data_IF_511351132864
#
_entry.id   IF_511351132864
#
_cell.length_a   1.000
_cell.length_b   1.000
_cell.length_c   1.000
_cell.angle_alpha   90.00
_cell.angle_beta   90.00
_cell.angle_gamma   90.00
#
_symmetry.space_group_name_H-M   'P 1'
#
loop_
_entity.id
_entity.type
_entity.pdbx_description
1 polymer ?
#
# COMPACT_ATOMS: atom_id res chain seq x y z
N UNK A 1 -25.63 -12.58 2.35
CA UNK A 1 -24.94 -12.67 1.26
C UNK A 1 -23.62 -13.58 1.90
N UNK A 2 -22.85 -14.58 1.12
CA UNK A 2 -21.43 -15.06 1.00
C UNK A 2 -20.64 -13.49 1.27
N UNK A 3 -19.67 -13.18 2.07
CA UNK A 3 -18.30 -12.01 1.66
C UNK A 3 -17.37 -12.81 1.48
N UNK A 4 -16.41 -12.19 0.90
CA UNK A 4 -15.63 -12.73 0.34
C UNK A 4 -14.26 -11.21 0.27
N UNK A 5 -13.09 -12.53 0.23
CA UNK A 5 -11.82 -10.92 -0.04
C UNK A 5 -10.59 -12.38 -0.54
N UNK A 6 -9.96 -11.96 -1.40
CA UNK A 6 -8.93 -12.40 -1.89
C UNK A 6 -8.10 -11.73 -2.73
N UNK A 7 -6.80 -12.19 -3.09
CA UNK A 7 -5.80 -11.60 -4.03
C UNK A 7 -5.12 -12.37 -5.14
N UNK A 8 -4.62 -11.74 -6.42
CA UNK A 8 -3.83 -12.36 -7.39
C UNK A 8 -2.66 -11.62 -7.36
N UNK A 9 -1.51 -11.90 -7.34
CA UNK A 9 -0.48 -10.99 -7.29
C UNK A 9 0.94 -11.92 -8.65
N UNK A 10 1.01 -10.94 -9.41
CA UNK A 10 2.40 -11.29 -10.34
C UNK A 10 3.76 -10.71 -10.22
N UNK A 11 5.14 -11.35 -10.13
CA UNK A 11 5.73 -10.59 -10.17
C UNK A 11 6.95 -10.60 -11.02
N UNK A 12 7.56 -10.23 -11.28
CA UNK A 12 8.57 -10.41 -12.61
C UNK A 12 9.80 -9.72 -12.31
N UNK A 13 11.03 -10.55 -12.64
CA UNK A 13 12.51 -10.29 -11.80
C UNK A 13 13.12 -10.12 -13.23
N UNK A 14 13.96 -9.21 -13.37
CA UNK A 14 15.36 -8.58 -14.61
C UNK A 14 16.18 -9.06 -14.01
N UNK A 15 16.59 -10.62 -13.50
CA UNK A 15 17.81 -10.98 -13.32
C UNK A 15 18.97 -10.40 -13.80
N UNK A 16 18.92 -10.25 -15.59
CA UNK A 16 20.07 -9.93 -16.00
C UNK A 16 20.37 -8.53 -16.43
N UNK A 17 19.66 -7.68 -15.49
CA UNK A 17 19.91 -6.66 -15.37
C UNK A 17 20.64 -5.76 -14.14
N UNK A 18 21.45 -4.84 -14.49
CA UNK A 18 22.23 -4.22 -13.81
C UNK A 18 21.96 -4.06 -12.12
N UNK A 19 20.42 -3.52 -12.01
CA UNK A 19 20.16 -4.07 -10.51
C UNK A 19 19.10 -4.32 -10.17
N UNK A 20 19.10 -5.59 -11.34
CA UNK A 20 17.90 -6.81 -10.71
C UNK A 20 16.73 -6.26 -10.50
N UNK A 21 16.22 -4.80 -11.25
CA UNK A 21 14.66 -4.67 -10.74
C UNK A 21 13.61 -5.49 -10.97
N UNK A 22 12.51 -5.20 -10.14
CA UNK A 22 11.22 -5.88 -10.40
C UNK A 22 9.95 -5.63 -10.46
N UNK A 23 9.14 -5.91 -11.24
CA UNK A 23 7.93 -5.27 -11.54
C UNK A 23 7.09 -6.12 -11.19
N UNK A 24 6.11 -5.82 -10.01
CA UNK A 24 4.50 -6.58 -9.52
C UNK A 24 3.44 -5.51 -10.19
N UNK A 25 2.96 -6.29 -9.90
CA UNK A 25 1.22 -6.25 -9.77
C UNK A 25 0.41 -6.95 -8.79
N UNK A 26 -0.19 -6.19 -8.12
CA UNK A 26 -1.11 -7.15 -7.16
C UNK A 26 -2.93 -6.27 -7.36
N UNK A 27 -3.94 -7.15 -7.45
CA UNK A 27 -4.90 -6.80 -7.36
C UNK A 27 -5.63 -7.43 -6.01
N UNK A 28 -6.45 -6.97 -4.76
CA UNK A 28 -7.00 -7.48 -3.89
C UNK A 28 -8.22 -6.70 -4.05
N UNK A 29 -9.09 -7.96 -3.54
CA UNK A 29 -10.72 -7.74 -3.82
C UNK A 29 -11.32 -7.93 -2.12
N UNK A 30 -12.11 -6.87 -2.06
CA UNK A 30 -12.81 -7.03 -0.52
C UNK A 30 -14.14 -6.91 -0.51
N UNK A 31 -15.16 -7.93 -0.28
CA UNK A 31 -16.52 -7.39 -0.68
C UNK A 31 -16.93 -6.38 0.27
N UNK A 32 -18.56 -5.99 0.16
CA UNK A 32 -19.00 -4.61 1.13
C UNK A 32 -18.83 -5.58 2.41
N UNK A 33 -19.39 -6.02 2.33
CA UNK A 33 -19.43 -6.99 4.28
C UNK A 33 -18.83 -7.65 4.53
N UNK A 34 -17.41 -7.65 4.08
CA UNK A 34 -16.29 -8.27 4.19
C UNK A 34 -16.04 -8.03 5.61
N UNK A 35 -15.93 -8.73 6.63
CA UNK A 35 -15.19 -8.42 8.52
C UNK A 35 -13.76 -8.93 8.38
N UNK A 36 -12.49 -8.86 8.28
CA UNK A 36 -11.59 -9.23 8.54
C UNK A 36 -11.52 -9.62 10.26
N UNK A 37 -11.69 -10.62 10.53
CA UNK A 37 -11.33 -11.55 11.43
C UNK A 37 -10.37 -10.80 12.27
N UNK A 38 -9.04 -10.82 11.65
CA UNK A 38 -7.85 -10.52 12.04
C UNK A 38 -6.84 -8.97 11.19
N UNK A 39 -7.28 -8.46 11.91
CA UNK A 39 -6.57 -7.04 11.51
C UNK A 39 -4.98 -6.68 11.24
N UNK A 40 -4.27 -6.14 10.35
CA UNK A 40 -3.09 -6.03 10.71
C UNK A 40 -1.66 -7.32 10.32
N UNK A 41 -2.37 -8.47 10.50
CA UNK A 41 -1.09 -9.85 10.26
C UNK A 41 -0.93 -9.61 9.53
N UNK A 42 0.11 -8.32 8.66
CA UNK A 42 0.85 -7.90 7.33
C UNK A 42 2.39 -7.96 8.51
N UNK A 43 3.28 -9.26 7.77
CA UNK A 43 5.05 -9.38 8.41
C UNK A 43 5.18 -7.99 7.90
N UNK A 44 5.62 -7.52 8.98
CA UNK A 44 6.61 -6.26 9.04
C UNK A 44 5.85 -4.70 8.10
N UNK A 45 5.33 -4.84 7.10
CA UNK A 45 5.10 -3.56 6.70
C UNK A 45 3.28 -2.25 6.83
N UNK A 46 2.64 -2.90 7.97
CA UNK A 46 1.78 -2.46 7.86
C UNK A 46 0.52 -2.40 6.60
N UNK A 47 -0.02 -1.41 6.81
CA UNK A 47 -1.01 -1.27 5.44
C UNK A 47 -0.68 -1.41 3.67
N UNK A 48 0.71 -1.38 3.69
CA UNK A 48 1.42 -1.56 2.18
C UNK A 48 0.99 -2.48 1.13
N UNK A 49 0.01 -3.22 1.54
CA UNK A 49 -0.90 -4.32 0.67
C UNK A 49 -2.32 -3.30 0.27
N UNK A 50 -2.72 -2.53 1.17
CA UNK A 50 -3.77 -1.68 0.73
C UNK A 50 -3.77 0.17 0.84
N UNK A 51 -2.25 0.47 0.90
CA UNK A 51 -1.83 1.60 1.11
C UNK A 51 -1.38 1.92 1.88
N UNK A 52 -0.74 2.74 2.33
CA UNK A 52 0.41 3.61 3.60
C UNK A 52 -0.07 4.32 3.99
N UNK A 53 -0.44 5.34 3.11
CA UNK A 53 -0.76 6.52 3.25
C UNK A 53 -1.99 6.42 3.37
N UNK A 54 -2.82 6.16 2.78
CA UNK A 54 -4.60 5.68 2.86
C UNK A 54 -5.28 5.19 4.06
N UNK A 55 -4.44 4.32 4.30
CA UNK A 55 -4.41 4.03 5.71
C UNK A 55 -4.16 4.39 6.84
N UNK A 56 -3.52 5.83 6.87
CA UNK A 56 -3.25 6.70 8.06
C UNK A 56 -4.40 7.26 8.31
N UNK A 57 -4.83 7.78 6.45
CA UNK A 57 -6.10 9.15 6.34
C UNK A 57 -7.18 8.67 6.64
N UNK A 58 -7.16 7.52 5.79
CA UNK A 58 -8.55 6.88 5.21
C UNK A 58 -9.46 5.72 6.11
N UNK A 59 -8.09 5.21 7.11
CA UNK A 59 -8.48 3.77 7.37
C UNK A 59 -8.25 2.69 6.43
N UNK A 60 -7.73 1.42 6.64
CA UNK A 60 -7.10 0.47 5.74
C UNK A 60 -8.10 -0.03 4.98
N UNK A 61 -8.14 -0.34 4.15
CA UNK A 61 -8.81 -0.86 2.73
C UNK A 61 -8.97 -2.04 2.82
N UNK A 62 -9.81 -2.66 3.17
CA UNK A 62 -9.93 -4.01 3.70
C UNK A 62 -11.35 -4.68 3.97
N UNK A 63 -12.13 -3.50 3.25
CA UNK A 63 -13.95 -3.72 2.84
C UNK A 63 -14.17 -2.86 2.13
N UNK A 64 -15.05 -3.33 1.21
CA UNK A 64 -15.90 -2.75 0.34
C UNK A 64 -15.11 -2.06 -1.03
N UNK A 65 -13.90 -2.40 -1.11
CA UNK A 65 -12.53 -2.50 -2.05
C UNK A 65 -11.90 -3.08 -2.63
N UNK A 66 -11.95 -3.06 -3.82
CA UNK A 66 -10.77 -3.17 -5.03
C UNK A 66 -9.50 -2.06 -5.36
N UNK A 67 -8.45 -3.13 -4.82
CA UNK A 67 -7.33 -1.98 -4.75
C UNK A 67 -5.93 -2.91 -5.80
N UNK A 68 -5.60 -1.82 -6.73
CA UNK A 68 -4.39 -2.51 -7.99
C UNK A 68 -3.55 -1.44 -6.95
N UNK A 69 -2.67 -2.45 -7.22
CA UNK A 69 -1.13 -2.45 -6.75
C UNK A 69 0.27 -2.32 -8.15
N UNK A 70 0.84 -1.43 -8.29
CA UNK A 70 2.20 -1.62 -9.01
C UNK A 70 3.02 -0.99 -8.04
N UNK A 71 4.04 -2.28 -8.78
CA UNK A 71 5.43 -1.88 -7.24
C UNK A 71 6.29 -2.24 -8.41
N UNK A 72 7.49 -1.23 -7.95
CA UNK A 72 9.11 -1.69 -8.90
C UNK A 72 9.91 -1.29 -7.55
N UNK A 73 10.98 -2.03 -7.85
CA UNK A 73 11.73 -1.99 -6.90
C UNK A 73 13.31 -2.49 -7.48
N UNK A 74 14.60 -1.77 -7.09
CA UNK A 74 15.63 -2.19 -7.62
C UNK A 74 16.63 -2.15 -6.58
N UNK A 75 17.69 -3.10 -6.71
CA UNK A 75 18.82 -2.95 -6.16
C UNK A 75 20.22 -2.07 -6.18
N UNK A 76 20.22 -0.93 -5.77
CA UNK A 76 21.45 0.04 -6.48
C UNK A 76 22.49 -0.43 -5.85
N UNK A 77 22.76 -1.35 -4.80
CA UNK A 77 23.80 -1.92 -3.87
C UNK A 77 23.39 -2.88 -3.27
N UNK A 78 24.58 -3.95 -2.81
CA UNK A 78 23.39 -5.03 -2.11
C UNK A 78 22.98 -4.98 -0.91
N UNK A 79 23.88 -3.54 -0.15
CA UNK A 79 22.57 -3.03 1.14
C UNK A 79 21.83 -1.89 0.84
N UNK A 80 21.19 -1.65 -0.33
CA UNK A 80 20.56 -0.73 -0.69
C UNK A 80 19.78 -0.58 -1.91
N UNK A 81 18.33 -0.90 -1.04
CA UNK A 81 17.57 -1.33 -2.46
C UNK A 81 16.28 0.36 -2.07
N UNK A 82 16.18 0.78 -3.61
CA UNK A 82 14.99 1.50 -3.48
C UNK A 82 13.57 1.19 -4.12
N UNK A 83 12.35 1.53 -3.56
CA UNK A 83 11.27 1.10 -4.28
C UNK A 83 10.16 1.79 -4.55
N UNK A 84 9.00 1.84 -5.79
CA UNK A 84 8.04 2.97 -5.45
C UNK A 84 6.68 1.95 -6.00
N UNK A 85 6.08 2.05 -5.05
CA UNK A 85 4.36 1.88 -4.99
C UNK A 85 3.35 2.63 -5.37
N UNK A 86 2.64 1.70 -6.31
CA UNK A 86 1.42 3.11 -7.07
C UNK A 86 0.35 2.19 -6.68
N UNK A 87 -0.64 2.72 -6.39
CA UNK A 87 -2.04 2.43 -5.73
C UNK A 87 -3.28 3.12 -6.56
N UNK A 88 -4.19 2.44 -7.22
CA UNK A 88 -5.75 2.51 -7.44
C UNK A 88 -6.50 2.01 -6.66
N UNK A 89 -7.62 2.80 -5.70
CA UNK A 89 -9.02 2.10 -5.42
C UNK A 89 -9.73 2.18 -5.72
N UNK A 90 -10.58 1.25 -5.71
CA UNK A 90 -11.86 1.49 -6.40
C UNK A 90 -13.54 1.07 -5.38
N UNK A 91 -14.46 1.70 -5.16
CA UNK A 91 -15.33 1.19 -4.30
C UNK A 91 -16.06 0.22 -4.91
N UNK A 92 -16.57 -0.96 -4.15
CA UNK A 92 -17.37 -1.73 -4.64
C UNK A 92 -18.80 -1.81 -4.72
N UNK A 93 -19.11 -1.26 -3.57
CA UNK A 93 -20.72 -1.30 -3.26
C UNK A 93 -20.37 0.46 -3.00
N UNK A 94 -20.80 1.28 -4.07
CA UNK A 94 -21.00 2.87 -3.75
C UNK A 94 -21.98 3.78 -3.06
N UNK A 95 -22.83 2.53 -2.94
CA UNK A 95 -24.26 2.64 -1.66
C UNK A 95 -23.62 3.28 -0.31
N UNK A 96 -22.50 2.62 -0.09
CA UNK A 96 -21.64 2.81 1.16
C UNK A 96 -20.84 3.88 0.85
N UNK A 97 -19.77 4.12 1.84
CA UNK A 97 -18.48 4.92 1.91
C UNK A 97 -17.73 4.47 0.70
N UNK A 98 -17.65 5.46 0.24
CA UNK A 98 -16.80 5.70 -1.12
C UNK A 98 -15.02 5.49 -0.52
N UNK A 99 -14.11 4.47 -1.32
CA UNK A 99 -12.55 4.75 -1.17
C UNK A 99 -11.71 5.31 -2.49
N UNK A 100 -12.73 5.28 -3.15
CA UNK A 100 -11.89 5.59 -4.64
C UNK A 100 -10.61 6.78 -4.75
N UNK A 101 -9.68 6.67 -4.94
CA UNK A 101 -8.50 7.40 -4.78
C UNK A 101 -7.05 6.38 -5.52
N UNK A 102 -5.98 7.57 -5.37
CA UNK A 102 -5.00 6.99 -5.65
C UNK A 102 -3.96 7.43 -4.71
N UNK A 103 -2.43 6.31 -4.58
CA UNK A 103 -1.65 6.99 -3.75
C UNK A 103 -0.15 6.30 -4.57
N UNK A 104 0.73 7.16 -4.38
CA UNK A 104 2.18 6.76 -4.77
C UNK A 104 2.82 7.00 -3.76
N UNK A 105 3.91 5.76 -3.22
CA UNK A 105 4.51 5.41 -2.17
C UNK A 105 6.27 5.38 -2.79
N UNK A 106 7.41 5.96 -2.63
CA UNK A 106 8.77 6.12 -2.65
C UNK A 106 9.32 5.49 -1.20
N UNK A 107 9.63 4.43 -1.09
CA UNK A 107 10.81 4.31 0.13
C UNK A 107 11.95 3.57 -0.11
N UNK A 108 13.01 3.73 0.31
CA UNK A 108 13.95 2.97 0.25
C UNK A 108 14.60 1.94 1.80
N UNK A 109 15.27 0.51 1.31
CA UNK A 109 15.75 -0.11 2.56
C UNK A 109 17.42 -0.32 2.34
N UNK A 110 17.85 0.46 3.41
CA UNK A 110 19.41 0.76 3.82
C UNK A 110 19.01 -0.50 4.89
N UNK A 111 19.82 -1.57 4.96
CA UNK A 111 20.34 -2.77 5.67
C UNK A 111 21.77 -2.01 6.14
N UNK A 112 22.08 -1.23 6.98
CA UNK A 112 23.47 -1.17 7.80
C UNK A 112 24.35 -1.77 8.38
N UNK A 113 23.39 -3.04 8.85
CA UNK A 113 24.23 -4.41 8.89
C UNK A 113 23.29 -5.26 8.63
N UNK A 114 23.87 -6.50 9.05
CA UNK A 114 22.87 -8.01 8.74
C UNK A 114 21.62 -7.68 9.90
N UNK A 115 21.68 -7.04 11.02
CA UNK A 115 20.97 -7.06 11.84
C UNK A 115 19.93 -5.77 12.15
N UNK A 116 20.36 -4.65 11.42
CA UNK A 116 19.81 -3.10 11.47
C UNK A 116 19.33 -2.72 10.01
N UNK A 117 17.78 -2.34 9.60
CA UNK A 117 17.57 -1.73 8.71
C UNK A 117 16.99 -0.10 8.65
N UNK A 118 17.41 0.79 8.18
CA UNK A 118 16.52 1.93 8.22
C UNK A 118 15.90 1.94 6.74
N UNK A 119 14.47 2.42 6.85
CA UNK A 119 13.55 2.27 5.74
C UNK A 119 12.76 3.75 6.07
N UNK A 120 13.25 4.48 5.22
CA UNK A 120 12.42 5.91 4.43
C UNK A 120 11.29 5.75 3.84
N UNK A 121 10.44 5.76 4.25
CA UNK A 121 9.12 6.00 2.92
C UNK A 121 8.58 7.64 3.06
N UNK A 122 8.00 8.20 1.68
CA UNK A 122 7.26 9.63 1.54
C UNK A 122 5.88 9.06 0.44
N UNK A 123 4.93 9.21 0.69
CA UNK A 123 4.05 8.95 0.45
C UNK A 123 3.43 10.23 0.23
N UNK A 124 1.99 9.98 -1.28
CA UNK A 124 1.40 10.79 -1.69
C UNK A 124 0.13 10.05 -1.60
N UNK A 125 -1.17 10.81 -0.96
CA UNK A 125 -2.36 9.87 -0.84
C UNK A 125 -3.17 10.90 -1.68
N UNK A 126 -4.51 10.65 -2.91
CA UNK A 126 -4.66 11.30 -3.28
C UNK A 126 -6.76 10.76 -2.87
N UNK A 127 -7.50 10.84 -2.35
CA UNK A 127 -8.66 10.73 -2.46
C UNK A 127 -9.41 11.38 -3.35
N UNK A 128 -10.67 10.29 -3.89
CA UNK A 128 -11.61 11.01 -4.81
C UNK A 128 -12.77 11.61 -3.93
N UNK A 129 -13.36 11.43 -2.82
CA UNK A 129 -13.86 12.32 -1.60
C UNK A 129 -13.92 12.73 -0.22
N UNK A 130 -14.35 13.04 0.36
CA UNK A 130 -14.02 13.67 1.74
C UNK A 130 -15.07 12.98 1.91
N UNK A 131 -15.33 12.80 4.01
CA UNK A 131 -16.51 12.90 4.46
C UNK A 131 -17.61 13.28 4.16
N UNK A 132 -17.75 14.49 3.35
CA UNK A 132 -19.00 15.39 3.10
C UNK A 132 -19.46 14.80 1.82
N UNK A 133 -18.63 14.52 0.95
CA UNK A 133 -19.15 13.82 0.15
C UNK A 133 -19.05 12.61 -0.53
N UNK A 134 -19.17 11.52 0.63
CA UNK A 134 -19.86 10.47 0.60
C UNK A 134 -18.17 9.07 0.82
N UNK A 135 -17.25 10.05 1.14
CA UNK A 135 -15.94 9.46 0.95
C UNK A 135 -15.22 8.90 2.54
N UNK A 136 -14.25 8.86 2.85
CA UNK A 136 -13.80 7.62 4.44
C UNK A 136 -12.85 9.10 5.08
N UNK A 137 -12.53 9.82 3.95
CA UNK A 137 -11.06 11.03 4.30
C UNK A 137 -12.05 11.85 5.31
N UNK A 138 -11.54 11.94 6.62
CA UNK A 138 -12.23 12.96 7.45
C UNK A 138 -12.00 14.38 6.88
N UNK A 139 -10.85 14.75 6.60
CA UNK A 139 -10.36 16.14 6.40
C UNK A 139 -11.46 16.77 4.77
N UNK A 140 -10.63 16.95 3.35
CA UNK A 140 -10.68 17.18 2.48
C UNK A 140 -10.41 16.11 1.52
N UNK A 141 -10.51 16.36 0.28
CA UNK A 141 -10.48 15.51 -0.80
C UNK A 141 -8.90 16.23 -1.50
N UNK A 142 -8.34 17.14 -1.24
CA UNK A 142 -6.65 17.52 -1.47
C UNK A 142 -5.85 16.15 -1.12
N UNK A 143 -4.44 16.43 -2.13
CA UNK A 143 -3.18 15.23 -1.71
C UNK A 143 -3.23 15.40 -0.14
N UNK A 144 -3.22 14.67 0.27
CA UNK A 144 -2.32 14.04 1.67
C UNK A 144 -0.83 13.65 1.39
N UNK A 145 -0.19 14.26 2.00
CA UNK A 145 1.72 13.69 2.39
C UNK A 145 1.74 13.08 3.26
N UNK A 146 2.20 12.18 3.23
CA UNK A 146 3.19 10.97 4.34
C UNK A 146 3.99 11.16 4.24
N UNK A 147 4.77 10.74 5.42
CA UNK A 147 6.73 11.09 5.80
C UNK A 147 6.91 9.73 6.98
N UNK A 148 7.62 8.78 6.53
CA UNK A 148 8.28 7.68 7.97
C UNK A 148 9.00 7.18 7.72
N UNK A 149 10.02 7.13 8.94
CA UNK A 149 10.86 5.86 8.92
C UNK A 149 10.77 5.16 10.04
N UNK A 150 10.87 3.76 9.16
CA UNK A 150 11.30 2.52 10.03
C UNK A 150 12.45 2.38 10.16
N UNK A 151 12.88 1.84 11.77
CA UNK A 151 13.87 1.65 12.28
C UNK A 151 13.50 -0.05 12.50
N UNK A 152 14.29 -0.95 12.12
CA UNK A 152 13.82 -2.70 11.93
C UNK A 152 15.20 -3.49 12.56
N UNK A 153 15.05 -3.50 13.65
CA UNK A 153 16.02 -5.03 14.26
C UNK A 153 15.48 -6.10 14.55
N UNK A 154 16.51 -7.06 13.73
CA UNK A 154 16.51 -7.91 13.58
C UNK A 154 17.66 -8.77 14.90
N UNK A 155 16.86 -10.32 15.48
CA UNK A 155 17.82 -10.83 16.19
C UNK A 155 17.95 -12.27 16.20
#
# INVERSE_FOLDING_TARGET
GQENAGYLALNYNFLSSKYTPSLGYRFSHFSDQYDPMFYGNTVGFGTWFQGEVAGNYAGPFNKNADIHQVSYMMNLKENFMLGALAYKFKTVNKSLANVDGHELDVFSVWSVNKKFNVIPLVGLYKPKHDIHSGGTQNYDDKTNVYAQLILQYIY
#
